data_IF_093150806463
#
_entry.id   IF_093150806463
#
_cell.length_a   1.000
_cell.length_b   1.000
_cell.length_c   1.000
_cell.angle_alpha   90.00
_cell.angle_beta   90.00
_cell.angle_gamma   90.00
#
_symmetry.space_group_name_H-M   'P 1'
#
loop_
_entity.id
_entity.type
_entity.pdbx_description
1 polymer ?
#
# COMPACT_ATOMS: atom_id res chain seq x y z
N UNK A 1 -12.55 -9.81 -31.80
CA UNK A 1 -13.24 -10.86 -31.57
C UNK A 1 -12.25 -11.41 -30.16
N UNK A 2 -11.20 -11.67 -30.57
CA UNK A 2 -10.61 -12.47 -29.47
C UNK A 2 -10.84 -11.98 -28.40
N UNK A 3 -11.57 -11.17 -27.83
CA UNK A 3 -11.76 -10.92 -26.20
C UNK A 3 -13.03 -11.60 -25.98
N UNK A 4 -13.74 -12.01 -26.61
CA UNK A 4 -15.09 -12.58 -26.36
C UNK A 4 -14.74 -14.34 -26.12
N UNK A 5 -13.60 -14.67 -26.40
CA UNK A 5 -13.38 -16.26 -26.20
C UNK A 5 -12.76 -16.39 -25.30
N UNK A 6 -12.21 -15.86 -24.40
CA UNK A 6 -11.60 -15.51 -23.44
C UNK A 6 -12.53 -15.08 -22.22
N UNK A 7 -13.80 -14.98 -22.53
CA UNK A 7 -14.65 -14.49 -21.26
C UNK A 7 -15.58 -15.63 -21.32
N UNK A 8 -16.02 -16.11 -22.53
CA UNK A 8 -16.78 -17.41 -22.00
C UNK A 8 -16.08 -18.55 -21.68
N UNK A 9 -14.81 -18.96 -22.10
CA UNK A 9 -13.99 -19.74 -21.31
C UNK A 9 -13.72 -19.93 -19.95
N UNK A 10 -13.54 -18.78 -18.89
CA UNK A 10 -13.58 -18.38 -17.50
C UNK A 10 -14.99 -18.62 -17.03
N UNK A 11 -16.03 -18.25 -17.95
CA UNK A 11 -17.70 -18.52 -17.58
C UNK A 11 -17.68 -19.98 -17.36
N UNK A 12 -17.20 -20.91 -18.30
CA UNK A 12 -17.78 -22.50 -18.33
C UNK A 12 -16.21 -23.24 -17.41
N UNK A 13 -15.51 -22.79 -16.87
CA UNK A 13 -14.94 -23.44 -16.13
C UNK A 13 -14.81 -22.89 -14.70
N UNK A 14 -15.55 -21.59 -14.28
CA UNK A 14 -16.42 -21.10 -12.91
C UNK A 14 -17.67 -21.72 -12.92
N UNK A 15 -18.27 -22.46 -13.82
CA UNK A 15 -19.80 -23.46 -13.36
C UNK A 15 -19.04 -24.89 -12.80
N UNK A 16 -17.99 -25.29 -13.43
CA UNK A 16 -17.50 -26.19 -13.22
C UNK A 16 -16.67 -26.87 -11.94
N UNK A 17 -16.13 -25.62 -11.69
CA UNK A 17 -15.15 -25.40 -10.33
C UNK A 17 -16.21 -25.36 -9.33
N UNK A 18 -17.37 -25.03 -9.32
CA UNK A 18 -18.33 -25.12 -7.92
C UNK A 18 -19.15 -26.15 -8.07
N UNK A 19 -19.15 -26.94 -9.04
CA UNK A 19 -19.67 -28.81 -8.64
C UNK A 19 -18.82 -29.17 -8.44
N UNK A 20 -17.75 -29.47 -7.97
CA UNK A 20 -16.66 -30.38 -7.60
C UNK A 20 -16.22 -29.76 -5.89
N UNK A 21 -16.76 -28.37 -5.14
CA UNK A 21 -16.51 -27.97 -3.99
C UNK A 21 -16.73 -29.19 -2.97
N UNK A 22 -15.66 -29.62 -2.04
CA UNK A 22 -16.11 -30.24 -0.97
C UNK A 22 -16.88 -29.40 -0.14
N UNK A 23 -17.28 -29.79 0.98
CA UNK A 23 -18.68 -29.43 2.06
C UNK A 23 -18.20 -28.24 2.93
N UNK A 24 -18.66 -27.29 2.46
CA UNK A 24 -18.08 -26.25 2.36
C UNK A 24 -19.39 -26.02 4.04
N UNK A 25 -18.42 -25.32 5.04
CA UNK A 25 -18.12 -24.92 5.99
C UNK A 25 -18.99 -23.56 6.32
N UNK A 26 -19.25 -22.75 5.18
CA UNK A 26 -19.95 -21.33 5.14
C UNK A 26 -18.63 -20.34 5.64
N UNK A 27 -17.89 -20.60 6.28
CA UNK A 27 -16.56 -20.21 6.82
C UNK A 27 -15.40 -19.57 6.00
N UNK A 28 -15.43 -18.61 5.32
CA UNK A 28 -14.53 -18.22 4.59
C UNK A 28 -12.85 -18.33 4.73
N UNK A 29 -12.59 -18.41 5.95
CA UNK A 29 -11.10 -18.72 6.66
C UNK A 29 -10.84 -20.12 6.68
N UNK A 30 -11.83 -20.95 6.50
CA UNK A 30 -11.91 -22.45 6.69
C UNK A 30 -11.49 -22.99 5.56
N UNK A 31 -12.62 -22.77 4.67
CA UNK A 31 -12.79 -22.98 3.21
C UNK A 31 -12.05 -22.74 1.96
N UNK A 32 -11.53 -20.86 2.75
CA UNK A 32 -10.38 -21.05 1.35
C UNK A 32 -10.80 -20.29 0.40
N UNK A 33 -11.79 -19.80 -0.22
CA UNK A 33 -12.87 -20.53 -1.49
C UNK A 33 -11.46 -19.58 -2.81
N UNK A 34 -10.93 -18.84 -2.32
CA UNK A 34 -9.99 -18.00 -3.54
C UNK A 34 -9.03 -18.77 -3.60
N UNK A 35 -8.28 -19.91 -2.85
CA UNK A 35 -7.13 -20.43 -3.37
C UNK A 35 -7.53 -21.41 -4.48
N UNK A 36 -8.98 -22.11 -5.05
CA UNK A 36 -8.90 -22.28 -6.61
C UNK A 36 -8.76 -21.62 -7.96
N UNK A 37 -8.48 -20.58 -7.23
CA UNK A 37 -7.76 -19.35 -8.50
C UNK A 37 -6.57 -18.78 -8.16
N UNK A 38 -5.44 -19.31 -7.21
CA UNK A 38 -4.05 -19.43 -7.44
C UNK A 38 -3.43 -20.32 -8.06
N UNK A 39 -2.60 -20.86 -8.79
CA UNK A 39 -1.43 -21.12 -9.15
C UNK A 39 -1.09 -22.07 -7.94
N UNK A 40 -0.52 -23.28 -7.84
CA UNK A 40 0.14 -23.82 -6.91
C UNK A 40 1.57 -23.54 -6.61
N UNK A 41 2.21 -22.74 -7.21
CA UNK A 41 3.23 -21.71 -6.60
C UNK A 41 2.55 -20.83 -6.16
N UNK A 42 1.58 -20.01 -6.17
CA UNK A 42 0.73 -18.86 -5.56
C UNK A 42 0.09 -19.46 -3.75
N UNK A 43 -0.33 -20.71 -4.19
CA UNK A 43 -0.21 -21.51 -2.99
C UNK A 43 0.42 -21.51 -2.01
N UNK A 44 1.22 -21.98 -2.25
CA UNK A 44 2.53 -22.53 -1.74
C UNK A 44 4.08 -21.35 -1.38
N UNK A 45 3.61 -20.27 -2.06
CA UNK A 45 4.37 -18.83 -1.38
C UNK A 45 4.46 -18.49 -0.37
N UNK A 46 6.13 -18.75 -0.01
CA UNK A 46 6.52 -18.17 1.61
C UNK A 46 6.11 -16.48 1.57
N UNK A 47 5.87 -15.91 2.57
CA UNK A 47 6.09 -14.44 2.49
C UNK A 47 7.07 -13.94 3.11
N UNK A 48 8.31 -13.50 2.93
CA UNK A 48 9.34 -13.04 3.54
C UNK A 48 9.14 -11.91 4.34
N UNK A 49 10.30 -12.21 5.70
CA UNK A 49 10.29 -11.97 6.74
C UNK A 49 11.31 -10.67 6.81
N UNK A 50 10.33 -9.50 5.91
CA UNK A 50 11.60 -8.46 5.71
C UNK A 50 9.98 -7.23 5.73
N UNK A 51 10.95 -5.67 5.61
CA UNK A 51 9.91 -4.47 5.53
C UNK A 51 9.09 -4.53 4.02
N UNK A 52 8.41 -3.91 3.61
CA UNK A 52 7.79 -3.65 2.08
C UNK A 52 8.84 -3.10 1.34
N UNK A 53 9.98 -1.95 2.19
CA UNK A 53 10.77 -1.11 1.58
C UNK A 53 11.73 -2.51 0.80
N UNK A 54 12.32 -3.28 1.84
CA UNK A 54 13.52 -4.18 1.49
C UNK A 54 12.83 -5.23 0.80
N UNK A 55 11.73 -5.78 0.93
CA UNK A 55 11.53 -6.28 -0.53
C UNK A 55 11.07 -5.71 -1.99
N UNK A 56 11.07 -4.35 -2.04
CA UNK A 56 10.78 -3.41 -3.43
C UNK A 56 12.16 -3.62 -3.62
N UNK A 57 13.26 -3.29 -2.65
CA UNK A 57 14.81 -3.09 -3.21
C UNK A 57 15.37 -4.04 -3.23
N UNK A 58 14.96 -5.29 -2.84
CA UNK A 58 16.13 -6.57 -3.28
C UNK A 58 15.72 -7.21 -4.76
N UNK A 59 13.76 -6.78 -4.97
CA UNK A 59 13.42 -7.04 -6.19
C UNK A 59 13.88 -6.39 -7.73
N UNK A 60 14.38 -5.28 -7.57
CA UNK A 60 14.41 -4.25 -8.49
C UNK A 60 16.19 -3.62 -8.48
N UNK A 61 17.18 -4.06 -6.86
CA UNK A 61 18.04 -3.67 -7.14
C UNK A 61 19.17 -3.66 -8.19
N UNK A 62 19.02 -4.56 -9.10
CA UNK A 62 19.40 -4.97 -10.54
C UNK A 62 18.72 -4.41 -11.65
N UNK A 63 17.68 -3.64 -11.92
CA UNK A 63 17.23 -3.07 -12.65
C UNK A 63 16.78 -1.64 -12.39
N UNK A 64 17.83 -1.02 -11.84
CA UNK A 64 18.08 0.42 -11.21
C UNK A 64 17.43 1.67 -12.47
N UNK A 65 17.59 1.23 -13.52
CA UNK A 65 17.59 2.32 -14.79
C UNK A 65 16.27 1.80 -15.46
N UNK A 66 15.35 1.22 -14.96
CA UNK A 66 13.70 0.72 -15.31
C UNK A 66 12.96 1.72 -14.97
N UNK A 67 11.52 2.08 -15.17
CA UNK A 67 10.73 2.90 -14.67
C UNK A 67 9.79 2.06 -13.89
N UNK A 68 10.15 2.59 -12.56
CA UNK A 68 9.37 2.32 -11.36
C UNK A 68 7.67 3.03 -11.36
N UNK A 69 7.82 4.06 -12.08
CA UNK A 69 6.90 5.00 -11.86
C UNK A 69 6.37 5.79 -12.98
N UNK A 70 5.31 5.36 -13.68
CA UNK A 70 5.40 6.67 -14.71
C UNK A 70 3.83 7.42 -13.99
N UNK A 71 4.06 8.76 -14.12
CA UNK A 71 2.73 9.92 -13.46
C UNK A 71 2.51 11.03 -14.25
N UNK A 72 1.68 10.59 -15.41
CA UNK A 72 1.19 11.02 -16.32
C UNK A 72 2.67 12.00 -17.36
N UNK A 73 2.93 10.96 -17.70
CA UNK A 73 4.21 11.06 -18.64
C UNK A 73 5.09 11.60 -17.82
N UNK A 74 5.29 11.66 -16.49
CA UNK A 74 6.81 11.71 -15.95
C UNK A 74 7.46 10.61 -15.95
N UNK A 75 8.12 10.05 -16.05
CA UNK A 75 9.13 8.42 -15.86
C UNK A 75 9.79 8.96 -14.36
N UNK A 76 9.58 7.99 -13.99
CA UNK A 76 10.84 7.94 -12.92
C UNK A 76 11.19 6.51 -12.05
N UNK A 77 12.65 6.28 -12.60
CA UNK A 77 13.39 5.43 -12.16
C UNK A 77 13.42 4.77 -11.19
N UNK A 78 13.87 2.98 -10.69
CA UNK A 78 13.62 2.80 -9.49
C UNK A 78 15.01 3.66 -8.72
N UNK A 79 16.49 4.12 -9.76
CA UNK A 79 17.35 4.80 -8.76
C UNK A 79 16.86 6.27 -8.75
N UNK A 80 15.84 6.71 -9.39
CA UNK A 80 15.30 7.96 -8.54
C UNK A 80 13.85 7.54 -7.24
N UNK A 81 13.38 6.53 -7.42
CA UNK A 81 12.70 6.20 -6.93
C UNK A 81 13.21 5.94 -5.10
N UNK A 82 14.55 5.35 -4.93
CA UNK A 82 14.84 5.16 -4.28
C UNK A 82 15.84 6.14 -3.54
N UNK A 83 16.11 6.65 -4.55
CA UNK A 83 16.79 8.34 -4.03
C UNK A 83 15.81 8.69 -3.09
N UNK A 84 14.47 8.79 -3.67
CA UNK A 84 13.89 9.68 -2.92
C UNK A 84 12.93 9.41 -1.90
N UNK A 85 12.92 8.23 -1.76
CA UNK A 85 12.66 7.09 -0.47
C UNK A 85 13.84 7.39 0.46
N UNK A 86 14.72 7.42 0.30
CA UNK A 86 15.90 7.76 1.04
C UNK A 86 15.91 8.95 1.95
N UNK A 87 15.76 10.10 1.07
CA UNK A 87 15.35 11.65 1.24
C UNK A 87 14.11 11.92 2.41
N UNK A 88 13.69 11.35 1.66
CA UNK A 88 11.79 11.15 2.95
C UNK A 88 12.29 10.64 3.92
N UNK A 89 12.76 9.34 3.79
CA UNK A 89 13.01 8.80 5.27
C UNK A 89 14.24 9.37 6.05
N UNK A 90 15.05 10.43 5.76
CA UNK A 90 15.83 11.08 6.35
C UNK A 90 15.09 12.39 7.17
N UNK A 91 14.16 12.68 6.30
CA UNK A 91 12.89 13.83 6.74
C UNK A 91 12.11 13.41 7.69
N UNK A 92 11.94 12.34 7.53
CA UNK A 92 10.79 11.67 8.71
C UNK A 92 11.63 11.23 9.84
N UNK A 93 13.05 10.74 9.92
CA UNK A 93 13.70 10.63 10.66
C UNK A 93 13.98 12.14 11.89
N UNK A 94 14.32 13.36 11.06
CA UNK A 94 14.68 14.35 11.60
C UNK A 94 13.42 14.84 12.31
N UNK A 95 12.18 14.07 11.75
CA UNK A 95 10.89 14.98 12.46
C UNK A 95 10.36 13.73 13.79
N UNK A 96 11.38 13.03 14.08
CA UNK A 96 11.48 12.45 15.45
C UNK A 96 10.75 10.83 15.26
N UNK A 97 9.99 10.22 13.87
CA UNK A 97 9.88 9.05 13.21
C UNK A 97 10.70 8.44 13.85
N UNK A 98 10.00 7.05 14.25
CA UNK A 98 11.12 5.85 14.72
C UNK A 98 10.12 4.36 14.67
N UNK A 99 10.78 3.72 15.06
CA UNK A 99 10.27 2.26 14.72
C UNK A 99 8.89 1.85 15.40
N UNK A 100 7.79 1.58 15.23
CA UNK A 100 6.42 1.45 15.63
C UNK A 100 6.01 2.34 15.53
N UNK A 101 6.18 3.78 15.27
CA UNK A 101 5.18 5.11 14.96
C UNK A 101 4.31 4.78 14.43
N UNK A 102 3.55 5.14 14.81
CA UNK A 102 2.45 5.23 13.71
C UNK A 102 1.96 6.77 13.28
N UNK A 103 1.70 6.89 11.46
CA UNK A 103 2.58 7.61 10.93
C UNK A 103 0.91 7.89 10.18
N UNK A 104 0.05 8.97 10.27
CA UNK A 104 -0.65 9.24 9.56
C UNK A 104 -0.70 9.93 8.44
N UNK A 105 -1.24 9.93 6.82
CA UNK A 105 -0.65 10.26 5.73
C UNK A 105 -2.40 10.28 4.97
N UNK A 106 -2.74 11.87 4.49
CA UNK A 106 -3.42 12.18 4.08
C UNK A 106 -3.32 12.65 2.29
N UNK A 107 -3.23 12.06 1.58
CA UNK A 107 -2.61 12.52 -0.11
C UNK A 107 -3.28 11.81 -0.84
N UNK A 108 -3.53 12.35 -2.02
CA UNK A 108 -3.85 11.26 -3.28
C UNK A 108 -2.49 10.37 -3.48
N UNK A 109 -2.71 9.60 -4.47
CA UNK A 109 -1.86 8.68 -5.11
C UNK A 109 -0.44 9.27 -5.75
N UNK A 110 0.08 9.88 -5.18
CA UNK A 110 1.48 10.75 -6.12
C UNK A 110 2.71 9.69 -5.88
N UNK A 111 3.61 10.35 -6.45
CA UNK A 111 4.94 9.51 -6.42
C UNK A 111 5.04 10.18 -5.07
N UNK A 112 5.16 11.32 -4.43
CA UNK A 112 5.32 11.68 -3.28
C UNK A 112 4.57 11.03 -2.04
N UNK A 113 3.98 10.79 -2.21
CA UNK A 113 3.17 9.75 -1.39
C UNK A 113 3.67 8.32 -1.39
N UNK A 114 4.09 7.89 -2.19
CA UNK A 114 4.43 6.62 -2.40
C UNK A 114 6.20 6.60 -1.80
N UNK A 115 6.77 7.46 -1.87
CA UNK A 115 8.02 8.12 -1.24
C UNK A 115 8.01 8.06 0.35
N UNK A 116 6.52 8.50 0.84
CA UNK A 116 6.80 8.72 2.23
C UNK A 116 6.35 7.30 2.91
N UNK A 117 5.16 6.39 2.07
CA UNK A 117 5.04 5.26 2.52
C UNK A 117 6.12 4.12 2.84
N UNK A 118 7.03 3.96 1.58
CA UNK A 118 7.92 2.94 1.19
C UNK A 118 9.08 3.58 2.07
N UNK A 119 9.48 5.40 2.44
CA UNK A 119 10.67 5.73 4.17
C UNK A 119 10.31 5.52 5.61
N UNK A 120 8.51 5.11 5.12
CA UNK A 120 7.98 4.92 6.95
C UNK A 120 8.43 3.25 6.82
N UNK A 121 7.80 2.49 5.85
CA UNK A 121 8.25 0.95 5.93
C UNK A 121 9.60 0.67 5.93
N UNK A 122 10.46 1.64 5.31
CA UNK A 122 12.43 1.16 5.80
C UNK A 122 12.68 1.87 6.79
N UNK A 123 12.21 2.55 7.63
CA UNK A 123 12.13 2.85 8.95
C UNK A 123 11.35 2.36 10.24
N UNK A 124 10.82 1.07 9.48
CA UNK A 124 9.63 0.24 10.48
C UNK A 124 9.09 1.12 11.15
N UNK A 125 7.87 2.09 10.61
CA UNK A 125 6.84 2.61 11.25
C UNK A 125 6.02 2.43 10.40
N UNK A 126 4.39 2.51 10.49
CA UNK A 126 3.07 2.18 9.73
C UNK A 126 2.59 3.28 9.68
N UNK A 127 2.36 2.98 7.85
CA UNK A 127 1.34 4.17 7.60
C UNK A 127 -0.22 3.74 7.65
N UNK A 128 -0.76 4.52 8.41
CA UNK A 128 -2.35 4.72 8.38
C UNK A 128 -2.58 5.78 7.49
N UNK A 129 -3.18 5.11 6.13
CA UNK A 129 -3.46 5.94 5.13
C UNK A 129 -4.95 6.33 5.26
N UNK A 130 -5.50 7.74 5.30
CA UNK A 130 -6.46 8.00 4.87
C UNK A 130 -6.79 9.17 3.66
N UNK A 131 -8.15 8.56 3.58
CA UNK A 131 -8.67 9.28 2.27
C UNK A 131 -8.94 11.06 2.70
N UNK A 132 -7.94 11.86 1.85
CA UNK A 132 -7.93 13.22 1.85
C UNK A 132 -9.26 14.03 1.37
N UNK A 133 -10.25 13.05 1.20
CA UNK A 133 -11.94 13.72 0.98
C UNK A 133 -12.30 14.17 2.17
N UNK A 134 -11.95 13.19 3.08
CA UNK A 134 -12.60 13.26 4.44
C UNK A 134 -13.21 14.65 4.96
N UNK A 135 -13.55 14.78 6.22
CA UNK A 135 -14.07 15.80 7.33
C UNK A 135 -12.47 15.84 7.71
N UNK A 136 -12.37 17.76 8.20
CA UNK A 136 -11.58 17.57 9.38
C UNK A 136 -11.77 16.64 10.30
N UNK A 137 -12.79 16.52 11.37
CA UNK A 137 -13.06 15.47 12.34
C UNK A 137 -12.92 14.57 11.76
N UNK A 138 -13.21 13.91 10.34
CA UNK A 138 -13.14 12.27 10.58
C UNK A 138 -11.64 11.75 10.05
N UNK A 139 -10.37 12.86 9.74
CA UNK A 139 -9.84 12.84 9.84
C UNK A 139 -8.58 13.12 11.31
N UNK A 140 -9.25 13.17 11.77
CA UNK A 140 -8.64 13.76 13.58
C UNK A 140 -8.86 12.22 14.28
N UNK A 141 -10.43 11.68 14.31
CA UNK A 141 -11.11 10.42 14.24
C UNK A 141 -9.68 8.94 14.06
N UNK A 142 -9.20 9.57 12.67
CA UNK A 142 -8.46 8.38 12.27
C UNK A 142 -7.15 8.41 12.86
N UNK A 143 -6.55 9.55 12.71
CA UNK A 143 -5.27 9.96 13.47
C UNK A 143 -5.68 9.60 15.57
N UNK A 144 -6.46 9.47 15.95
CA UNK A 144 -6.40 9.51 17.39
C UNK A 144 -6.78 7.44 17.53
N UNK A 145 -7.79 7.25 16.85
CA UNK A 145 -7.66 5.97 16.70
C UNK A 145 -6.63 4.96 16.64
N UNK A 146 -5.81 5.53 15.76
CA UNK A 146 -4.82 5.22 15.15
C UNK A 146 -3.71 5.03 16.68
N UNK A 147 -3.86 6.34 16.98
CA UNK A 147 -2.94 7.02 17.98
C UNK A 147 -1.46 7.21 17.22
N UNK A 148 -1.69 7.94 16.31
CA UNK A 148 -0.84 8.55 15.45
C UNK A 148 0.45 9.72 15.97
N UNK A 149 1.63 9.60 15.76
CA UNK A 149 2.30 10.64 16.57
C UNK A 149 2.62 11.56 15.14
N UNK A 150 2.80 11.59 14.25
CA UNK A 150 2.54 12.45 12.91
C UNK A 150 1.35 12.00 11.96
N UNK A 151 1.02 13.57 11.47
CA UNK A 151 0.02 13.56 10.45
C UNK A 151 0.37 14.67 9.11
N UNK A 152 0.75 13.61 7.85
CA UNK A 152 0.82 14.35 6.65
C UNK A 152 -0.07 14.41 5.96
N UNK A 153 -0.15 15.74 5.07
CA UNK A 153 -0.89 15.93 4.42
C UNK A 153 -0.57 16.92 3.43
N UNK A 154 -1.03 16.93 2.01
CA UNK A 154 -0.87 17.60 1.09
C UNK A 154 -1.47 19.13 1.43
N UNK A 155 -1.02 19.84 1.02
CA UNK A 155 -0.98 21.71 1.02
C UNK A 155 -2.49 22.16 1.21
N UNK A 156 -3.28 21.73 -0.13
CA UNK A 156 -4.58 21.46 -0.15
C UNK A 156 -5.38 21.21 0.86
N UNK A 157 -4.85 20.28 1.93
CA UNK A 157 -6.09 19.85 3.12
C UNK A 157 -5.51 20.19 3.97
N UNK A 158 -3.86 20.83 4.20
CA UNK A 158 -3.13 21.32 5.43
C UNK A 158 -4.19 21.99 6.46
N UNK A 159 -5.04 23.26 5.81
CA UNK A 159 -6.19 23.98 6.20
C UNK A 159 -7.10 23.23 7.40
N UNK A 160 -7.35 21.85 6.83
CA UNK A 160 -8.64 20.58 7.67
C UNK A 160 -7.60 20.36 8.92
N UNK A 161 -6.01 20.41 8.67
CA UNK A 161 -5.17 19.86 9.35
C UNK A 161 -5.05 20.89 11.36
N UNK A 162 -4.82 21.91 10.39
CA UNK A 162 -4.96 22.96 11.62
C UNK A 162 -5.40 22.95 13.04
N UNK A 163 -6.42 22.67 13.07
CA UNK A 163 -7.36 22.89 14.18
C UNK A 163 -7.30 21.68 15.05
N UNK A 164 -7.16 20.50 14.89
CA UNK A 164 -6.61 19.34 15.80
C UNK A 164 -5.39 19.66 15.96
N UNK A 165 -4.13 19.90 15.25
CA UNK A 165 -2.83 20.10 15.77
C UNK A 165 -2.80 20.54 16.96
N UNK A 166 -3.55 22.27 17.12
CA UNK A 166 -3.17 22.91 17.80
C UNK A 166 -3.84 22.45 19.03
N UNK A 167 -4.69 21.43 19.11
CA UNK A 167 -5.27 20.94 20.67
C UNK A 167 -4.29 20.06 21.51
N UNK A 168 -3.24 19.39 20.72
CA UNK A 168 -2.53 18.76 21.80
C UNK A 168 -0.69 19.72 22.06
#
# INVERSE_FOLDING_TARGET
>A
MENLEIYDNVKEKKYDLIKESPKITGYASIDKPWLKFHSEEAKNAIMPDMSMYDYLYERNKDNLDEIAIDYFGTEITYREFFKNIDKASVVLKSLGVKENDKVTISSPTTPETAYIFYALSKLGAISNMVDPRKSAKEMEEYCLEANSNLFIVIDKVASKAKDFVSNK
#
